data_IF_637756378485
#
_entry.id   IF_637756378485
#
_cell.length_a   1.000
_cell.length_b   1.000
_cell.length_c   1.000
_cell.angle_alpha   90.00
_cell.angle_beta   90.00
_cell.angle_gamma   90.00
#
_symmetry.space_group_name_H-M   'P 1'
#
loop_
_entity.id
_entity.type
_entity.pdbx_description
1 polymer ?
#
# COMPACT_ATOMS: atom_id res chain seq x y z
N UNK A 1 -36.54 -12.50 47.96
CA UNK A 1 -35.35 -11.51 48.02
C UNK A 1 -34.88 -11.53 46.67
N UNK A 2 -35.29 -10.66 45.64
CA UNK A 2 -35.20 -10.44 44.55
C UNK A 2 -33.45 -9.69 44.43
N UNK A 3 -32.93 -10.21 43.76
CA UNK A 3 -31.24 -9.62 43.55
C UNK A 3 -31.21 -8.92 42.25
N UNK A 4 -31.57 -7.48 42.77
CA UNK A 4 -31.34 -6.26 41.66
C UNK A 4 -29.74 -6.38 41.03
N UNK A 5 -29.96 -6.99 39.58
CA UNK A 5 -28.74 -6.94 39.08
C UNK A 5 -28.06 -5.54 38.78
N UNK A 6 -26.86 -4.95 39.11
CA UNK A 6 -26.35 -4.05 39.00
C UNK A 6 -26.54 -2.94 37.38
N UNK A 7 -26.90 -1.96 37.84
CA UNK A 7 -27.55 -0.99 36.62
C UNK A 7 -26.18 -1.00 36.02
N UNK A 8 -27.03 -1.16 34.64
CA UNK A 8 -26.21 -1.10 33.65
C UNK A 8 -25.14 0.38 33.72
N UNK A 9 -23.55 -0.03 33.10
CA UNK A 9 -23.06 1.28 33.82
C UNK A 9 -23.03 2.92 33.16
N UNK A 10 -23.22 3.68 33.88
CA UNK A 10 -23.76 4.76 33.56
C UNK A 10 -22.54 5.26 32.73
N UNK A 11 -23.21 5.83 31.06
CA UNK A 11 -22.23 5.88 30.20
C UNK A 11 -21.97 5.18 29.02
N UNK A 12 -23.12 4.22 28.88
CA UNK A 12 -23.14 2.88 27.91
C UNK A 12 -24.91 2.79 26.74
N UNK A 13 -25.39 4.36 27.48
CA UNK A 13 -26.82 4.64 26.97
C UNK A 13 -26.87 5.36 26.08
N UNK A 14 -25.43 5.74 25.32
CA UNK A 14 -24.86 6.89 23.96
C UNK A 14 -25.05 8.51 24.85
N UNK A 15 -25.22 8.99 26.19
CA UNK A 15 -25.26 10.03 26.26
C UNK A 15 -23.77 10.50 26.89
N UNK A 16 -23.19 9.42 27.37
CA UNK A 16 -21.65 10.21 27.39
C UNK A 16 -20.98 10.71 25.93
N UNK A 17 -20.86 11.96 26.18
CA UNK A 17 -20.26 13.21 25.00
C UNK A 17 -18.44 12.61 24.64
N UNK A 18 -18.19 12.54 26.05
CA UNK A 18 -16.62 12.35 26.39
C UNK A 18 -16.63 10.88 25.86
N UNK A 19 -17.09 9.40 25.43
CA UNK A 19 -16.88 8.24 25.11
C UNK A 19 -17.22 8.72 23.31
N UNK A 20 -18.22 9.26 23.30
CA UNK A 20 -18.75 9.42 20.83
C UNK A 20 -17.28 10.30 20.92
N UNK A 21 -16.89 11.36 21.42
CA UNK A 21 -16.02 11.98 21.02
C UNK A 21 -14.12 11.07 20.80
N UNK A 22 -14.17 10.66 21.72
CA UNK A 22 -12.99 9.64 21.51
C UNK A 22 -13.23 8.54 20.42
N UNK A 23 -14.39 7.84 20.29
CA UNK A 23 -14.72 6.98 19.34
C UNK A 23 -14.82 7.87 18.20
N UNK A 24 -15.59 8.31 17.53
CA UNK A 24 -16.02 9.96 16.86
C UNK A 24 -14.50 9.73 15.57
N UNK A 25 -13.26 9.99 16.81
CA UNK A 25 -12.37 10.89 16.39
C UNK A 25 -11.29 9.48 15.69
N UNK A 26 -11.40 8.12 16.15
CA UNK A 26 -10.91 7.23 15.84
C UNK A 26 -11.51 6.71 14.62
N UNK A 27 -13.02 6.64 14.47
CA UNK A 27 -14.05 6.21 13.03
C UNK A 27 -13.53 7.22 12.10
N UNK A 28 -13.25 8.63 12.37
CA UNK A 28 -12.90 9.51 11.13
C UNK A 28 -11.67 9.00 10.85
N UNK A 29 -10.31 8.90 11.76
CA UNK A 29 -8.98 8.75 11.34
C UNK A 29 -8.94 6.96 10.35
N UNK A 30 -9.88 6.18 10.62
CA UNK A 30 -9.75 5.12 10.42
C UNK A 30 -10.32 5.47 8.53
N UNK A 31 -11.44 6.26 8.70
CA UNK A 31 -12.09 6.28 7.26
C UNK A 31 -10.83 7.34 6.49
N UNK A 32 -10.03 8.28 6.37
CA UNK A 32 -9.18 8.63 6.38
C UNK A 32 -8.31 8.05 5.59
N UNK A 33 -8.09 7.18 6.38
CA UNK A 33 -6.88 6.14 6.72
C UNK A 33 -7.11 5.29 5.66
N UNK A 34 -8.19 4.71 5.48
CA UNK A 34 -8.95 4.09 4.14
C UNK A 34 -8.99 4.95 2.65
N UNK A 35 -9.36 5.60 2.70
CA UNK A 35 -9.23 6.91 1.69
C UNK A 35 -7.99 7.13 1.29
N UNK A 36 -7.33 7.42 2.33
CA UNK A 36 -6.04 7.54 1.26
C UNK A 36 -5.19 6.44 1.10
N UNK A 37 -5.07 5.00 1.68
CA UNK A 37 -4.33 3.78 1.00
C UNK A 37 -5.57 3.28 0.09
N UNK A 38 -6.87 3.99 -0.20
CA UNK A 38 -7.21 3.68 -1.95
C UNK A 38 -7.03 4.50 -2.87
N UNK A 39 -6.60 5.62 -2.42
CA UNK A 39 -6.19 6.12 -3.76
C UNK A 39 -4.44 5.42 -3.68
N UNK A 40 -4.06 5.24 -3.06
CA UNK A 40 -2.29 4.79 -3.20
C UNK A 40 -2.58 3.74 -3.66
N UNK A 41 -3.45 2.84 -3.21
CA UNK A 41 -3.76 1.62 -4.26
C UNK A 41 -4.15 1.33 -5.99
N UNK A 42 -4.82 2.67 -6.01
CA UNK A 42 -4.77 3.24 -7.43
C UNK A 42 -3.96 3.78 -7.95
N UNK A 43 -3.24 4.38 -7.49
CA UNK A 43 -1.92 5.50 -7.95
C UNK A 43 -0.16 3.54 -7.86
N UNK A 44 -0.73 2.92 -7.13
CA UNK A 44 0.26 1.60 -7.48
C UNK A 44 -0.47 0.72 -8.92
N UNK A 45 -1.70 0.50 -8.66
CA UNK A 45 -2.04 0.10 -10.33
C UNK A 45 -1.72 1.23 -11.46
N UNK A 46 -1.71 1.93 -11.41
CA UNK A 46 -1.58 2.97 -12.39
C UNK A 46 -0.51 2.78 -12.90
N UNK A 47 0.61 2.60 -12.06
CA UNK A 47 1.98 2.89 -12.16
C UNK A 47 2.43 1.19 -12.82
N UNK A 48 1.38 0.49 -12.31
CA UNK A 48 1.93 -1.25 -12.64
C UNK A 48 0.82 -1.34 -14.45
N UNK A 49 0.19 -0.82 -14.16
CA UNK A 49 -0.54 -0.58 -15.87
C UNK A 49 0.21 -0.31 -16.62
N UNK A 50 0.62 0.96 -16.48
CA UNK A 50 2.30 2.02 -17.11
C UNK A 50 3.54 0.77 -17.55
N UNK A 51 3.80 0.37 -16.48
CA UNK A 51 4.72 -0.50 -16.28
C UNK A 51 4.50 -1.19 -17.87
N UNK A 52 3.86 -2.21 -17.91
CA UNK A 52 3.22 -3.69 -18.47
C UNK A 52 2.71 -2.58 -20.13
N UNK A 53 2.49 -1.96 -20.19
CA UNK A 53 1.94 -0.93 -21.53
C UNK A 53 3.78 -0.74 -21.91
N UNK A 54 4.09 -0.46 -21.34
CA UNK A 54 5.67 -0.02 -21.60
C UNK A 54 6.73 -1.57 -22.12
N UNK A 55 6.11 -2.72 -21.47
CA UNK A 55 6.93 -3.44 -21.93
C UNK A 55 6.44 -4.27 -22.87
N UNK A 56 5.03 -4.11 -23.46
CA UNK A 56 3.90 -4.12 -24.47
C UNK A 56 4.47 -3.37 -25.73
N UNK A 57 5.10 -2.28 -25.73
CA UNK A 57 5.65 -1.20 -26.70
C UNK A 57 7.09 -1.62 -26.88
N UNK A 58 8.02 -2.35 -26.22
CA UNK A 58 9.03 -3.26 -26.42
C UNK A 58 8.92 -4.40 -27.35
N UNK A 59 9.03 -4.28 -28.50
CA UNK A 59 8.70 -5.00 -29.26
C UNK A 59 9.15 -6.80 -28.84
N UNK A 60 8.56 -7.42 -28.80
CA UNK A 60 8.68 -9.14 -28.54
C UNK A 60 9.29 -9.34 -27.16
N UNK A 61 10.60 -9.03 -26.87
CA UNK A 61 11.23 -9.74 -25.62
C UNK A 61 10.67 -9.31 -24.44
N UNK A 62 9.48 -9.39 -23.54
CA UNK A 62 8.55 -9.90 -22.55
C UNK A 62 8.68 -11.16 -22.05
N UNK A 63 9.76 -11.02 -21.63
CA UNK A 63 10.24 -12.18 -20.50
C UNK A 63 9.08 -12.63 -20.22
N UNK A 64 8.60 -14.28 -19.84
CA UNK A 64 7.78 -14.85 -19.10
C UNK A 64 7.69 -14.66 -17.59
N UNK A 65 9.52 -14.41 -17.16
CA UNK A 65 9.35 -13.47 -15.66
C UNK A 65 8.70 -12.25 -15.64
N UNK A 66 8.74 -10.82 -16.36
CA UNK A 66 8.21 -9.70 -16.63
C UNK A 66 6.90 -10.10 -16.15
N UNK A 67 5.95 -10.73 -17.14
CA UNK A 67 4.59 -11.04 -17.54
C UNK A 67 4.19 -11.56 -15.77
N UNK A 68 5.09 -12.71 -15.40
CA UNK A 68 5.02 -13.30 -13.95
C UNK A 68 4.76 -12.47 -12.86
N UNK A 69 5.56 -11.31 -12.70
CA UNK A 69 5.83 -10.75 -11.76
C UNK A 69 4.80 -9.84 -12.21
N UNK A 70 4.21 -8.97 -13.06
CA UNK A 70 3.25 -8.10 -13.37
C UNK A 70 1.79 -8.50 -12.81
N UNK A 71 1.42 -9.91 -12.86
CA UNK A 71 0.45 -10.48 -12.42
C UNK A 71 0.38 -10.68 -10.80
N UNK A 72 1.59 -11.51 -10.41
CA UNK A 72 1.55 -11.50 -8.90
C UNK A 72 1.97 -9.88 -8.12
N UNK A 73 2.04 -9.23 -9.02
CA UNK A 73 1.84 -7.60 -8.60
C UNK A 73 0.42 -7.08 -8.74
N UNK A 74 -0.81 -7.63 -9.17
CA UNK A 74 -1.98 -7.58 -9.47
C UNK A 74 -2.65 -7.78 -8.23
N UNK A 75 -2.11 -9.49 -8.37
CA UNK A 75 -2.70 -9.98 -6.74
C UNK A 75 -2.43 -9.14 -5.65
N UNK A 76 -0.94 -8.88 -5.54
CA UNK A 76 -0.86 -8.47 -4.41
C UNK A 76 -2.47 -7.12 -3.91
N UNK A 77 -2.36 -6.33 -4.93
CA UNK A 77 -3.18 -5.07 -5.37
C UNK A 77 -4.51 -5.30 -4.76
N UNK A 78 -5.01 -6.87 -5.08
CA UNK A 78 -6.39 -7.18 -4.45
C UNK A 78 -6.25 -7.41 -3.25
N UNK A 79 -5.52 -8.12 -2.39
CA UNK A 79 -5.51 -8.66 -1.31
C UNK A 79 -4.94 -7.20 -0.62
N UNK A 80 -4.67 -6.25 -1.08
CA UNK A 80 -4.36 -5.02 -0.53
C UNK A 80 -5.86 -4.27 -0.33
N UNK A 81 -6.68 -4.00 -1.34
CA UNK A 81 -8.04 -3.50 -1.42
C UNK A 81 -9.30 -3.99 -0.79
N UNK A 82 -9.09 -5.79 -0.60
CA UNK A 82 -9.79 -6.84 -0.08
C UNK A 82 -9.48 -6.59 1.70
N UNK A 83 -8.19 -5.92 2.03
CA UNK A 83 -7.66 -5.89 3.25
C UNK A 83 -8.31 -4.55 3.76
N UNK A 84 -8.26 -3.66 2.94
CA UNK A 84 -8.99 -2.07 3.21
C UNK A 84 -10.36 -2.14 3.27
N UNK A 85 -11.18 -2.55 2.64
CA UNK A 85 -12.36 -2.96 2.64
C UNK A 85 -12.59 -3.63 3.91
N UNK A 86 -12.37 -4.73 3.89
CA UNK A 86 -13.19 -5.69 4.90
C UNK A 86 -12.49 -5.45 6.29
N UNK A 87 -11.65 -4.48 6.66
CA UNK A 87 -10.96 -3.65 7.94
C UNK A 87 -9.91 -4.68 8.36
N UNK A 88 -9.73 -5.95 7.33
CA UNK A 88 -8.86 -6.74 8.53
C UNK A 88 -7.45 -7.01 8.17
N UNK A 89 -6.53 -6.18 9.16
CA UNK A 89 -4.89 -5.84 9.69
C UNK A 89 -4.34 -6.96 9.13
N UNK A 90 -4.55 -8.50 9.38
CA UNK A 90 -3.65 -9.66 8.75
C UNK A 90 -3.82 -8.91 7.27
N UNK A 91 -4.36 -9.46 6.55
CA UNK A 91 -4.71 -8.65 4.96
C UNK A 91 -3.83 -7.50 4.68
N UNK A 92 -3.92 -6.44 5.28
CA UNK A 92 -2.89 -5.49 5.17
C UNK A 92 -1.41 -5.65 5.24
N UNK A 93 -1.12 -6.72 6.30
CA UNK A 93 -0.18 -6.91 6.76
C UNK A 93 0.58 -7.80 5.95
N UNK A 94 0.07 -8.88 5.08
CA UNK A 94 0.21 -9.22 3.97
C UNK A 94 0.65 -8.78 3.19
N UNK A 95 -0.29 -7.79 2.05
CA UNK A 95 0.03 -7.04 1.75
C UNK A 95 0.77 -6.05 1.43
N UNK A 96 1.67 -5.46 2.42
CA UNK A 96 2.85 -4.19 3.10
C UNK A 96 3.88 -5.43 2.56
N UNK A 97 4.02 -6.81 3.60
CA UNK A 97 5.06 -7.59 3.31
C UNK A 97 5.46 -8.06 1.73
N UNK A 98 4.57 -8.26 1.31
CA UNK A 98 4.86 -9.13 -0.16
C UNK A 98 5.14 -7.81 -1.03
N UNK A 99 4.28 -6.74 -0.72
CA UNK A 99 4.55 -5.48 -1.65
C UNK A 99 6.05 -5.05 -1.35
N UNK A 100 6.22 -5.00 -0.05
CA UNK A 100 8.11 -4.15 0.49
C UNK A 100 9.15 -5.55 -0.45
N UNK A 101 8.94 -6.26 -0.16
CA UNK A 101 9.72 -7.87 -0.41
C UNK A 101 9.89 -7.56 -2.30
N UNK A 102 8.70 -7.95 -3.27
CA UNK A 102 8.56 -7.74 -4.20
C UNK A 102 9.34 -6.09 -4.67
N UNK A 103 8.94 -5.30 -4.07
CA UNK A 103 9.94 -3.52 -4.07
C UNK A 103 10.87 -3.47 -4.55
N UNK A 104 11.84 -4.31 -2.89
CA UNK A 104 13.05 -4.18 -2.53
C UNK A 104 13.69 -5.25 -4.16
N UNK A 105 13.25 -6.22 -3.95
CA UNK A 105 13.79 -7.32 -4.61
C UNK A 105 13.91 -6.72 -6.45
N UNK A 106 12.98 -6.07 -6.89
CA UNK A 106 13.26 -5.02 -8.25
C UNK A 106 14.30 -4.13 -8.49
N UNK A 107 14.26 -3.16 -7.00
CA UNK A 107 15.46 -2.47 -6.87
C UNK A 107 16.77 -3.14 -7.04
N UNK A 108 16.73 -3.85 -6.00
CA UNK A 108 18.09 -4.55 -5.99
C UNK A 108 18.50 -5.45 -7.33
N UNK A 109 16.98 -5.98 -8.00
CA UNK A 109 17.65 -6.13 -9.91
C UNK A 109 18.26 -5.37 -10.09
N UNK A 110 17.56 -4.07 -10.84
CA UNK A 110 17.77 -2.83 -11.51
C UNK A 110 19.16 -2.01 -10.78
N UNK A 111 19.89 -2.02 -9.84
CA UNK A 111 20.86 -1.71 -9.23
C UNK A 111 22.24 -2.74 -9.61
N UNK A 112 21.81 -3.96 -9.84
CA UNK A 112 22.52 -4.93 -9.92
C UNK A 112 22.77 -5.39 -11.45
N UNK A 113 22.03 -4.67 -12.04
CA UNK A 113 22.15 -5.05 -13.63
C UNK A 113 22.50 -3.99 -14.24
N UNK A 114 22.74 -2.36 -13.61
CA UNK A 114 23.43 -1.31 -13.78
C UNK A 114 22.40 -0.86 -14.58
N UNK A 115 21.34 -1.22 -15.04
CA UNK A 115 20.45 -0.41 -15.73
C UNK A 115 20.02 0.74 -15.80
N UNK A 116 19.88 1.11 -13.64
CA UNK A 116 19.27 2.09 -13.52
C UNK A 116 20.39 3.53 -13.38
N UNK A 117 21.29 2.84 -13.39
CA UNK A 117 22.59 3.66 -13.27
C UNK A 117 23.17 4.04 -14.65
N UNK A 118 23.23 3.40 -15.75
CA UNK A 118 23.22 3.87 -16.70
C UNK A 118 22.37 4.71 -17.33
N UNK A 119 21.37 4.62 -17.47
CA UNK A 119 20.05 5.63 -17.96
C UNK A 119 20.24 6.64 -17.20
N UNK A 120 20.65 6.97 -16.00
CA UNK A 120 20.66 8.12 -15.23
C UNK A 120 21.86 9.24 -15.90
N UNK A 121 23.08 7.79 -15.78
CA UNK A 121 24.32 8.51 -16.17
C UNK A 121 25.01 8.93 -17.84
N UNK A 122 23.86 8.42 -18.63
CA UNK A 122 24.49 8.51 -20.10
C UNK A 122 23.05 9.75 -20.41
N UNK A 123 23.37 11.00 -20.07
CA UNK A 123 22.75 12.22 -20.22
C UNK A 123 22.85 12.55 -21.80
N UNK A 124 24.17 12.26 -22.59
CA UNK A 124 23.75 12.80 -23.74
C UNK A 124 22.60 11.50 -24.83
N UNK A 125 22.77 10.19 -24.49
CA UNK A 125 21.77 9.39 -25.34
C UNK A 125 20.04 9.55 -24.89
N UNK A 126 20.18 10.03 -23.97
CA UNK A 126 18.49 9.97 -23.83
C UNK A 126 17.02 10.17 -24.50
N UNK A 127 17.52 10.76 -26.08
CA UNK A 127 16.50 10.52 -27.16
C UNK A 127 16.57 9.27 -27.38
N UNK A 128 17.95 8.35 -27.46
CA UNK A 128 17.39 6.87 -28.14
C UNK A 128 17.20 6.17 -26.67
N UNK A 129 17.53 6.35 -25.61
CA UNK A 129 16.83 5.13 -23.92
C UNK A 129 15.80 5.82 -23.73
N UNK A 130 14.92 6.11 -23.96
CA UNK A 130 13.95 7.25 -23.76
C UNK A 130 12.73 5.77 -22.69
N UNK A 131 13.29 4.51 -23.26
CA UNK A 131 12.14 3.57 -22.46
C UNK A 131 12.65 3.10 -21.09
N UNK A 132 13.97 3.19 -21.57
CA UNK A 132 14.84 2.48 -19.96
C UNK A 132 15.05 4.12 -19.04
N UNK A 133 15.06 5.15 -19.32
CA UNK A 133 14.67 6.24 -18.31
C UNK A 133 12.87 6.06 -17.89
N UNK A 134 12.03 5.66 -18.89
CA UNK A 134 10.65 6.20 -18.31
C UNK A 134 10.45 4.37 -17.43
N UNK A 135 11.05 3.60 -17.44
CA UNK A 135 11.50 2.09 -16.32
C UNK A 135 12.21 2.67 -15.33
N UNK A 136 12.54 3.32 -15.48
CA UNK A 136 14.02 3.82 -14.23
C UNK A 136 12.97 5.04 -13.36
N UNK A 137 11.99 6.05 -13.81
CA UNK A 137 11.36 6.64 -13.23
C UNK A 137 10.27 5.94 -12.85
N UNK A 138 9.49 5.16 -13.31
CA UNK A 138 8.56 4.26 -12.83
C UNK A 138 8.86 3.25 -11.86
N UNK A 139 10.27 2.57 -11.60
CA UNK A 139 10.76 2.07 -10.67
C UNK A 139 10.60 3.07 -8.73
N UNK A 140 11.54 4.88 -9.60
CA UNK A 140 11.49 5.18 -8.22
C UNK A 140 10.11 5.81 -7.73
N UNK A 141 9.45 6.12 -8.51
CA UNK A 141 7.82 6.49 -8.13
C UNK A 141 7.26 4.99 -7.35
N UNK A 142 7.23 3.50 -8.07
CA UNK A 142 6.78 2.48 -7.36
C UNK A 142 7.49 2.56 -5.91
N UNK A 143 7.99 2.70 -5.88
CA UNK A 143 9.43 2.83 -4.34
C UNK A 143 8.49 3.80 -3.35
N UNK A 144 8.89 5.14 -3.44
CA UNK A 144 8.22 6.43 -3.77
C UNK A 144 6.95 6.00 -2.68
N UNK A 145 6.07 5.19 -3.83
CA UNK A 145 4.24 5.27 -3.08
C UNK A 145 4.62 4.35 -2.47
N UNK A 146 5.62 3.21 -2.22
CA UNK A 146 5.76 1.88 -1.22
C UNK A 146 5.63 2.68 0.11
N UNK A 147 6.94 3.59 0.40
CA UNK A 147 6.79 4.13 1.53
C UNK A 147 5.61 4.50 2.15
N UNK A 148 5.04 5.49 1.32
CA UNK A 148 3.97 6.20 1.58
C UNK A 148 2.68 4.77 2.04
N UNK A 149 2.42 3.85 1.48
CA UNK A 149 1.90 2.83 1.15
C UNK A 149 2.02 2.23 2.59
N UNK A 150 3.28 2.15 3.13
CA UNK A 150 3.69 1.13 4.64
C UNK A 150 3.23 2.18 5.87
N UNK A 151 3.39 3.83 5.71
CA UNK A 151 3.14 4.72 6.76
C UNK A 151 1.86 4.83 6.84
N UNK A 152 1.01 4.42 5.78
CA UNK A 152 -0.76 5.02 5.59
C UNK A 152 -0.99 3.63 6.77
N UNK A 153 -0.43 2.13 6.25
CA UNK A 153 -1.23 1.55 6.85
C UNK A 153 -0.97 0.91 8.42
N UNK A 154 0.45 1.02 8.87
CA UNK A 154 0.81 1.43 9.43
C UNK A 154 -0.29 2.09 10.65
N UNK A 155 -0.61 3.34 10.20
CA UNK A 155 -1.45 4.19 11.08
C UNK A 155 -2.39 3.63 10.92
N UNK A 156 -3.04 3.01 9.62
CA UNK A 156 -4.64 2.62 9.47
C UNK A 156 -4.72 1.18 10.91
N UNK A 157 -3.68 0.48 11.18
CA UNK A 157 -3.87 -0.64 11.50
C UNK A 157 -3.69 -0.22 13.45
N UNK A 158 -2.64 0.85 13.68
CA UNK A 158 -2.79 1.20 14.84
C UNK A 158 -4.20 1.99 15.08
N UNK A 159 -4.80 2.63 14.22
CA UNK A 159 -6.22 3.11 14.81
C UNK A 159 -7.62 1.94 14.59
N UNK A 160 -6.46 1.25 13.98
CA UNK A 160 -8.25 -0.04 14.28
C UNK A 160 -8.14 -0.92 15.21
N UNK A 161 -6.79 -0.89 15.49
CA UNK A 161 -6.67 -1.95 17.44
C UNK A 161 -7.22 -1.02 18.55
N UNK A 162 -8.17 -1.79 19.03
CA UNK A 162 -8.35 -1.69 20.68
C UNK A 162 -7.21 -1.14 21.50
N UNK A 163 -7.32 0.00 21.69
CA UNK A 163 -6.02 0.72 22.89
C UNK A 163 -5.69 -0.20 23.86
N UNK A 164 -4.20 -0.92 23.49
CA UNK A 164 -3.39 -1.44 24.87
C UNK A 164 -3.83 -0.44 26.14
N UNK A 165 -4.65 -1.75 27.04
CA UNK A 165 -4.85 -1.33 28.69
C UNK A 165 -3.45 -1.10 28.82
N UNK A 166 -3.71 0.33 29.02
CA UNK A 166 -2.65 0.66 30.36
C UNK A 166 -2.72 0.27 31.87
N UNK A 167 -1.91 -1.19 32.10
CA UNK A 167 -2.02 -1.88 33.43
C UNK A 167 -1.00 -0.91 34.26
#
# INVERSE_FOLDING_TARGET
>A
MHSRKPGRPSGTDGSDFSYRMVVDSRYTKVAKGKSRLCSLILTQAAIQLTGLAVLSTSNGSASKLAISSAVAGLICLLIGEFGRRRSRTGFLRVYIAASSVATLLSLFCALSSNSMLEAIQNRGEWENKKLDLVEAFLLLLRFLVQVFTIGTVFSLIDNMSPPKKAY
#
